data_IF_742306418761
#
_entry.id   IF_742306418761
#
_cell.length_a   1.000
_cell.length_b   1.000
_cell.length_c   1.000
_cell.angle_alpha   90.00
_cell.angle_beta   90.00
_cell.angle_gamma   90.00
#
_symmetry.space_group_name_H-M   'P 1'
#
loop_
_entity.id
_entity.type
_entity.pdbx_description
1 polymer ?
#
# COMPACT_ATOMS: atom_id res chain seq x y z
N UNK A 1 0.65 -6.96 16.35
CA UNK A 1 -0.38 -6.68 16.59
C UNK A 1 0.11 -5.63 17.53
N UNK A 2 -0.30 -4.46 17.15
CA UNK A 2 0.02 -3.05 17.42
C UNK A 2 -1.65 -2.67 18.28
N UNK A 3 -1.73 -1.95 19.41
CA UNK A 3 -3.19 -1.40 19.82
C UNK A 3 -2.98 -0.34 19.12
N UNK A 4 -3.99 0.42 18.78
CA UNK A 4 -4.23 1.61 18.38
C UNK A 4 -4.99 2.54 19.55
N UNK A 5 -4.13 3.52 20.32
CA UNK A 5 -4.80 4.37 21.41
C UNK A 5 -4.84 6.04 20.75
N UNK A 6 -5.82 6.45 20.64
CA UNK A 6 -6.64 7.62 19.88
C UNK A 6 -5.30 8.53 20.00
N UNK A 7 -4.45 9.04 21.07
CA UNK A 7 -4.26 10.32 21.67
C UNK A 7 -2.47 10.17 21.06
N UNK A 8 -1.71 9.11 20.46
CA UNK A 8 -0.64 9.08 20.02
C UNK A 8 -0.21 9.22 19.03
N UNK A 9 0.14 10.71 18.26
CA UNK A 9 0.83 11.22 16.90
C UNK A 9 1.65 10.37 17.09
N UNK A 10 2.37 9.43 16.53
CA UNK A 10 3.73 9.13 16.49
C UNK A 10 4.52 9.58 14.88
N UNK A 11 4.58 10.79 15.18
CA UNK A 11 5.52 11.40 14.17
C UNK A 11 6.24 10.32 13.71
N UNK A 12 6.38 9.27 13.47
CA UNK A 12 7.71 8.73 12.91
C UNK A 12 8.22 9.56 11.26
N UNK A 13 9.21 10.50 11.89
CA UNK A 13 10.11 11.12 11.21
C UNK A 13 11.44 10.05 10.48
N UNK A 14 10.42 8.95 9.95
CA UNK A 14 11.39 8.54 9.11
C UNK A 14 12.50 9.49 8.03
N UNK A 15 13.65 9.72 8.61
CA UNK A 15 15.08 10.57 8.10
C UNK A 15 15.28 9.69 6.52
N UNK A 16 14.49 9.94 5.64
CA UNK A 16 15.07 9.90 4.36
C UNK A 16 15.83 10.95 4.03
N UNK A 17 16.15 11.59 5.02
CA UNK A 17 17.06 12.95 4.46
C UNK A 17 18.38 12.50 4.29
N UNK A 18 18.81 11.66 4.11
CA UNK A 18 20.66 11.55 4.18
C UNK A 18 20.73 11.27 2.54
N UNK A 19 19.79 11.11 1.38
CA UNK A 19 20.21 10.71 0.35
C UNK A 19 19.27 12.09 -0.77
N UNK A 20 19.01 12.67 -0.07
CA UNK A 20 18.19 13.85 -1.19
C UNK A 20 17.16 13.71 -2.36
N UNK A 21 17.34 12.15 -2.52
CA UNK A 21 16.62 11.68 -3.80
C UNK A 21 14.85 11.70 -3.49
N UNK A 22 14.21 12.11 -2.09
CA UNK A 22 12.90 12.77 -2.10
C UNK A 22 12.19 12.84 -3.35
N UNK A 23 12.72 13.76 -4.15
CA UNK A 23 11.60 14.40 -4.88
C UNK A 23 12.36 13.34 -6.50
N UNK A 24 13.15 12.71 -6.63
CA UNK A 24 13.57 12.09 -7.69
C UNK A 24 12.52 10.75 -8.22
N UNK A 25 11.68 9.74 -6.78
CA UNK A 25 11.47 8.55 -6.89
C UNK A 25 10.00 9.09 -5.91
N UNK A 26 8.45 8.92 -7.19
CA UNK A 26 6.95 8.80 -6.18
C UNK A 26 6.94 7.35 -5.94
N UNK A 27 6.13 7.08 -4.73
CA UNK A 27 5.77 6.28 -4.62
C UNK A 27 4.91 6.00 -5.39
N UNK A 28 4.74 4.37 -6.36
CA UNK A 28 3.30 4.24 -6.80
C UNK A 28 2.24 3.59 -5.53
N UNK A 29 1.38 3.47 -5.45
CA UNK A 29 0.76 2.92 -4.33
C UNK A 29 0.01 1.63 -5.27
N UNK A 30 0.43 0.87 -4.71
CA UNK A 30 -0.35 -0.75 -5.40
C UNK A 30 -0.87 -2.01 -4.43
N UNK A 31 -2.29 -2.13 -3.93
CA UNK A 31 -2.91 -2.67 -3.41
C UNK A 31 -2.80 -3.91 -3.32
N UNK A 32 -2.32 -4.20 -4.86
CA UNK A 32 -2.44 -5.84 -5.40
C UNK A 32 -0.72 -6.44 -4.64
N UNK A 33 -0.36 -5.59 -3.72
CA UNK A 33 1.44 -6.15 -3.53
C UNK A 33 1.13 -5.62 -1.76
N UNK A 34 -0.33 -5.86 -1.16
CA UNK A 34 -0.73 -5.53 0.16
C UNK A 34 -0.34 -7.44 0.57
N UNK A 35 -0.32 -7.85 1.92
CA UNK A 35 -0.15 -8.70 2.81
C UNK A 35 -1.33 -9.98 2.35
N UNK A 36 -1.13 -10.79 2.73
CA UNK A 36 -2.20 -12.02 3.04
C UNK A 36 -3.53 -11.52 3.90
N UNK A 37 -4.33 -11.54 2.88
CA UNK A 37 -5.98 -10.63 3.10
C UNK A 37 -6.40 -11.83 4.38
N UNK A 38 -6.21 -13.09 4.49
CA UNK A 38 -6.38 -14.06 5.70
C UNK A 38 -5.83 -13.51 6.64
N UNK A 39 -5.22 -12.74 6.88
CA UNK A 39 -4.98 -12.26 8.09
C UNK A 39 -6.24 -10.86 8.58
N UNK A 40 -6.88 -10.77 7.77
CA UNK A 40 -7.93 -9.79 7.59
C UNK A 40 -9.70 -9.95 7.53
N UNK A 41 -9.89 -10.97 8.11
CA UNK A 41 -11.17 -11.92 7.76
C UNK A 41 -12.34 -10.13 8.25
N UNK A 42 -12.17 -9.82 9.03
CA UNK A 42 -13.21 -8.59 9.06
C UNK A 42 -12.88 -7.28 8.11
N UNK A 43 -12.04 -7.19 6.94
CA UNK A 43 -11.81 -6.55 6.02
C UNK A 43 -10.60 -5.81 6.56
N UNK A 44 -9.70 -4.75 5.59
CA UNK A 44 -8.27 -4.32 5.90
C UNK A 44 -9.05 -3.03 6.53
N UNK A 45 -7.70 -2.38 7.20
CA UNK A 45 -7.77 -0.71 8.21
C UNK A 45 -7.98 -0.03 6.87
N UNK A 46 -9.11 1.04 7.19
CA UNK A 46 -9.12 2.21 6.29
C UNK A 46 -7.76 2.73 5.80
N UNK A 47 -7.50 2.64 4.60
CA UNK A 47 -6.74 3.47 3.94
C UNK A 47 -6.24 4.70 4.03
N UNK A 48 -5.45 5.32 3.92
CA UNK A 48 -5.25 6.77 3.58
C UNK A 48 -5.60 6.76 2.08
N UNK A 49 -6.07 8.32 1.91
CA UNK A 49 -6.40 8.69 0.92
C UNK A 49 -5.09 9.56 0.02
N UNK A 50 -4.93 9.46 -0.92
CA UNK A 50 -4.23 9.97 -1.87
C UNK A 50 -3.70 11.89 -1.50
N UNK A 51 -4.95 12.44 -0.99
CA UNK A 51 -4.61 13.76 -0.41
C UNK A 51 -3.89 13.78 0.99
N UNK A 52 -4.52 12.48 1.95
CA UNK A 52 -4.20 12.56 3.24
C UNK A 52 -2.46 11.94 3.25
N UNK A 53 -1.85 11.41 2.47
CA UNK A 53 -0.70 11.25 2.52
C UNK A 53 -0.09 12.08 1.82
N UNK A 54 -0.65 13.11 0.75
CA UNK A 54 0.15 14.32 0.50
C UNK A 54 0.49 15.31 1.46
N UNK A 55 -1.04 15.26 2.03
CA UNK A 55 -0.84 16.45 3.26
C UNK A 55 0.08 16.19 4.26
N UNK A 56 -0.07 14.51 4.61
CA UNK A 56 1.40 14.08 5.32
C UNK A 56 2.75 14.18 4.98
N UNK A 57 2.85 14.87 3.87
CA UNK A 57 3.97 15.09 3.53
C UNK A 57 4.96 13.29 2.58
N UNK A 58 3.85 12.51 2.16
CA UNK A 58 4.53 11.43 1.22
C UNK A 58 4.75 11.38 -0.04
N UNK A 59 6.54 11.72 -1.35
CA UNK A 59 5.92 12.18 -2.02
C UNK A 59 5.41 10.28 -2.71
N UNK A 60 4.22 10.76 -3.04
CA UNK A 60 3.28 9.83 -4.27
C UNK A 60 2.86 9.98 -5.47
N UNK A 61 2.89 9.25 -5.94
CA UNK A 61 2.49 9.40 -8.04
C UNK A 61 1.00 9.41 -7.79
N UNK A 62 -0.25 10.17 -7.35
CA UNK A 62 -1.12 10.34 -7.39
C UNK A 62 -1.69 9.87 -8.51
N UNK A 63 -0.85 10.19 -9.50
CA UNK A 63 -1.71 9.96 -11.43
C UNK A 63 -1.54 8.43 -11.28
N UNK A 64 -0.64 7.54 -10.49
CA UNK A 64 -0.59 5.98 -11.41
C UNK A 64 -1.43 5.29 -10.51
N UNK A 65 -2.49 4.59 -11.59
CA UNK A 65 -3.32 3.53 -11.75
C UNK A 65 -2.80 2.57 -11.38
N UNK A 66 -3.20 2.30 -10.16
CA UNK A 66 -3.23 0.40 -9.29
C UNK A 66 -3.93 -0.56 -10.38
N UNK A 67 -2.73 -1.77 -10.67
CA UNK A 67 -3.42 -3.18 -11.57
C UNK A 67 -4.76 -3.83 -10.95
N UNK A 68 -4.93 -3.84 -9.03
CA UNK A 68 -5.89 -4.09 -8.42
C UNK A 68 -6.16 -3.14 -7.55
N UNK A 69 -7.51 -2.79 -7.52
CA UNK A 69 -8.18 -1.59 -6.60
C UNK A 69 -8.30 -2.21 -5.19
N UNK A 70 -8.33 -0.93 -4.24
CA UNK A 70 -8.77 -1.56 -2.85
C UNK A 70 -9.99 -2.14 -2.72
N UNK A 71 -10.50 -2.06 -3.59
CA UNK A 71 -12.22 -2.86 -3.38
C UNK A 71 -11.73 -4.06 -3.65
N UNK A 72 -10.91 -4.32 -4.77
CA UNK A 72 -10.97 -5.65 -5.43
C UNK A 72 -10.47 -6.47 -4.40
N UNK A 73 -8.90 -5.93 -4.23
CA UNK A 73 -8.21 -6.48 -3.03
C UNK A 73 -8.94 -6.85 -1.77
N UNK A 74 -10.10 -6.22 -1.18
CA UNK A 74 -11.37 -6.31 -0.29
C UNK A 74 -11.95 -7.58 -0.40
N UNK A 75 -12.56 -7.91 -1.38
CA UNK A 75 -12.64 -9.26 -2.43
C UNK A 75 -12.04 -9.82 -2.06
N UNK A 76 -10.50 -10.46 -1.48
CA UNK A 76 -9.82 -11.78 -1.65
C UNK A 76 -9.48 -11.84 0.07
N UNK A 77 -10.91 -11.21 0.72
CA UNK A 77 -10.22 -12.08 2.24
C UNK A 77 -10.59 -13.05 2.83
N UNK A 78 -10.92 -13.69 1.79
CA UNK A 78 -11.03 -15.80 1.90
C UNK A 78 -9.82 -16.07 1.08
N UNK A 79 -9.01 -15.12 0.34
CA UNK A 79 -8.22 -15.88 -0.65
C UNK A 79 -6.74 -17.02 0.31
N UNK A 80 -6.46 -18.55 -0.17
CA UNK A 80 -5.90 -19.02 0.23
C UNK A 80 -4.52 -18.49 -0.36
N UNK A 81 -3.61 -19.42 0.46
CA UNK A 81 -1.88 -19.19 0.42
C UNK A 81 -1.74 -19.32 -0.99
N UNK A 82 -2.23 -20.18 -1.71
CA UNK A 82 -1.74 -20.13 -2.99
C UNK A 82 -2.71 -18.81 -4.20
N UNK A 83 -3.70 -18.24 -4.02
CA UNK A 83 -4.62 -17.52 -4.41
C UNK A 83 -3.38 -16.08 -4.14
N UNK A 84 -3.37 -15.51 -2.70
CA UNK A 84 -2.47 -14.72 -2.44
C UNK A 84 -1.02 -14.90 -3.44
N UNK A 85 -0.55 -15.95 -3.69
CA UNK A 85 0.94 -15.96 -4.13
C UNK A 85 0.64 -15.85 -5.65
N UNK A 86 -0.23 -16.32 -6.58
CA UNK A 86 -0.61 -16.18 -7.53
C UNK A 86 -1.59 -14.43 -7.86
N UNK A 87 -2.01 -13.52 -7.08
CA UNK A 87 -2.01 -11.99 -6.97
C UNK A 87 -0.86 -12.02 -7.02
N UNK A 88 0.11 -11.80 -6.40
CA UNK A 88 1.65 -11.11 -6.02
C UNK A 88 1.88 -10.88 -7.81
N UNK A 89 2.51 -12.51 -8.23
CA UNK A 89 2.74 -13.34 -9.28
C UNK A 89 2.07 -12.23 -10.42
N UNK A 90 1.08 -12.01 -10.41
CA UNK A 90 0.55 -11.18 -11.42
C UNK A 90 1.09 -9.83 -11.64
N UNK A 91 0.45 -9.44 -10.19
CA UNK A 91 0.91 -7.69 -9.84
C UNK A 91 2.22 -7.19 -10.41
N UNK A 92 3.22 -8.04 -9.94
CA UNK A 92 4.61 -7.60 -10.21
C UNK A 92 5.34 -8.34 -11.70
N UNK A 93 4.16 -9.40 -12.32
CA UNK A 93 4.46 -9.20 -13.79
C UNK A 93 4.05 -7.96 -13.96
N UNK A 94 2.88 -7.47 -14.14
CA UNK A 94 2.10 -6.57 -14.94
C UNK A 94 3.18 -4.96 -14.79
N UNK A 95 3.69 -4.77 -13.48
CA UNK A 95 4.73 -3.52 -12.89
C UNK A 95 5.79 -3.94 -14.04
N UNK A 96 6.60 -5.35 -13.80
CA UNK A 96 7.63 -5.48 -14.71
C UNK A 96 7.51 -5.15 -15.99
N UNK A 97 6.24 -5.55 -16.84
CA UNK A 97 5.40 -5.81 -18.12
C UNK A 97 5.54 -3.96 -18.82
N UNK A 98 5.46 -3.36 -18.00
CA UNK A 98 4.88 -1.64 -18.12
C UNK A 98 6.11 -0.48 -17.39
N UNK A 99 6.95 -1.22 -16.94
CA UNK A 99 8.28 -0.28 -16.04
C UNK A 99 9.07 -0.38 -17.58
#
# INVERSE_FOLDING_TARGET
MLYYNKNTVIRYNLKHIGLHLRNKFKVKLEPGLFEWMAWYPDGVPDWMSKSELLDADYNIDASYQPFISDTKLNECVKETTEEFYIRNYETLRKIIETT
#
